data_IF_393599433815
#
_entry.id   IF_393599433815
#
_cell.length_a   1.000
_cell.length_b   1.000
_cell.length_c   1.000
_cell.angle_alpha   90.00
_cell.angle_beta   90.00
_cell.angle_gamma   90.00
#
_symmetry.space_group_name_H-M   'P 1'
#
loop_
_entity.id
_entity.type
_entity.pdbx_description
1 polymer ?
#
# COMPACT_ATOMS: atom_id res chain seq x y z
N UNK A 1 -4.71 1.61 -4.60
CA UNK A 1 -3.37 1.94 -3.70
C UNK A 1 -3.99 1.41 -2.87
N UNK A 2 -2.71 1.44 -1.67
CA UNK A 2 -3.00 1.23 -0.10
C UNK A 2 -2.16 2.33 1.06
N UNK A 3 -2.56 3.09 1.41
CA UNK A 3 -1.76 3.48 2.60
C UNK A 3 -1.43 2.92 3.86
N UNK A 4 -0.16 2.32 4.42
CA UNK A 4 0.59 1.75 5.81
C UNK A 4 1.39 2.54 6.19
N UNK A 5 1.14 2.93 7.66
CA UNK A 5 2.56 3.37 8.46
C UNK A 5 2.57 2.07 9.24
N UNK A 6 3.57 1.91 9.04
CA UNK A 6 4.86 0.94 10.04
C UNK A 6 5.93 1.20 10.15
N UNK A 7 5.72 0.76 11.99
CA UNK A 7 7.46 0.63 12.60
C UNK A 7 8.49 -0.44 11.99
N UNK A 8 9.93 0.12 11.27
CA UNK A 8 10.43 -0.85 10.58
C UNK A 8 11.54 -0.56 11.08
N UNK A 9 12.39 -2.22 11.87
CA UNK A 9 13.61 -1.96 12.75
C UNK A 9 14.69 -1.34 11.39
N UNK A 10 15.79 -0.47 11.78
CA UNK A 10 16.54 -0.27 10.90
C UNK A 10 17.63 -1.10 10.55
N UNK A 11 17.77 -2.47 11.00
CA UNK A 11 18.59 -3.70 10.36
C UNK A 11 17.37 -4.30 9.26
N UNK A 12 16.47 -3.82 8.53
CA UNK A 12 15.84 -4.59 7.44
C UNK A 12 15.27 -2.96 6.81
N UNK A 13 15.58 -3.54 5.44
CA UNK A 13 15.48 -2.10 4.22
C UNK A 13 14.04 -1.99 3.82
N UNK A 14 13.20 -0.93 3.97
CA UNK A 14 12.18 -0.80 3.31
C UNK A 14 11.86 -1.24 2.44
N UNK A 15 12.63 -1.59 1.39
CA UNK A 15 12.15 -2.27 -0.06
C UNK A 15 11.90 -3.59 0.46
N UNK A 16 13.15 -4.55 1.70
CA UNK A 16 12.66 -5.99 1.99
C UNK A 16 11.38 -5.79 1.98
N UNK A 17 11.00 -4.84 3.50
CA UNK A 17 9.29 -5.28 3.99
C UNK A 17 8.55 -5.06 2.89
N UNK A 18 8.20 -4.07 2.07
CA UNK A 18 7.30 -3.75 1.46
C UNK A 18 7.13 -5.08 -0.07
N UNK A 19 8.32 -5.54 -0.39
CA UNK A 19 8.38 -6.68 -1.23
C UNK A 19 8.06 -7.74 -0.55
N UNK A 20 7.87 -7.99 0.73
CA UNK A 20 7.33 -9.00 1.61
C UNK A 20 6.25 -8.86 1.48
N UNK A 21 5.27 -7.87 1.67
CA UNK A 21 4.04 -7.38 2.23
C UNK A 21 3.25 -7.34 1.25
N UNK A 22 3.85 -6.95 -0.13
CA UNK A 22 2.99 -6.75 -1.24
C UNK A 22 3.07 -8.46 -2.05
N UNK A 23 4.10 -8.96 -1.85
CA UNK A 23 4.32 -10.60 -2.31
C UNK A 23 3.23 -11.73 -1.52
N UNK A 24 3.14 -11.19 -0.31
CA UNK A 24 2.48 -12.30 0.76
C UNK A 24 1.30 -11.69 0.69
N UNK A 25 0.70 -10.35 0.33
CA UNK A 25 -1.17 -9.91 -0.02
C UNK A 25 -1.29 -10.52 -1.21
N UNK A 26 -0.51 -10.45 -2.11
CA UNK A 26 -0.65 -10.63 -3.70
C UNK A 26 -1.35 -11.99 -3.71
N UNK A 27 -0.41 -13.02 -2.96
CA UNK A 27 -0.77 -14.66 -2.56
C UNK A 27 -2.30 -14.61 -2.49
N UNK A 28 -2.21 -14.38 -1.12
CA UNK A 28 -3.18 -14.07 -0.12
C UNK A 28 -4.72 -13.80 -0.88
N UNK A 29 -4.57 -12.28 -1.34
CA UNK A 29 -5.69 -12.20 -1.97
C UNK A 29 -6.29 -13.12 -3.53
N UNK A 30 -4.92 -13.63 -4.06
CA UNK A 30 -5.60 -14.54 -5.29
C UNK A 30 -6.13 -15.51 -5.22
N UNK A 31 -5.45 -15.89 -3.68
CA UNK A 31 -6.48 -17.49 -2.97
C UNK A 31 -7.45 -16.87 -2.44
N UNK A 32 -7.93 -16.18 -1.58
CA UNK A 32 -8.76 -15.86 -0.85
C UNK A 32 -10.25 -15.59 -1.88
N UNK A 33 -9.95 -13.95 -2.66
CA UNK A 33 -11.15 -13.34 -3.60
C UNK A 33 -11.16 -13.78 -4.84
N UNK A 34 -9.60 -14.50 -5.13
CA UNK A 34 -10.29 -15.00 -6.88
C UNK A 34 -10.51 -16.93 -6.68
N UNK A 35 -10.37 -17.23 -5.62
CA UNK A 35 -10.21 -18.38 -5.47
C UNK A 35 -9.05 -19.40 -6.28
N UNK A 36 -8.20 -19.05 -6.84
CA UNK A 36 -7.09 -19.57 -7.47
C UNK A 36 -6.32 -20.35 -6.49
N UNK A 37 -6.23 -21.80 -7.05
CA UNK A 37 -5.87 -22.63 -6.13
C UNK A 37 -4.63 -22.92 -6.64
N UNK A 38 -3.62 -22.75 -8.11
CA UNK A 38 -2.34 -23.35 -8.64
C UNK A 38 -1.91 -22.23 -9.48
N UNK A 39 -0.89 -22.00 -9.49
CA UNK A 39 -0.31 -20.75 -10.52
C UNK A 39 -0.52 -19.42 -10.66
N UNK A 40 0.52 -18.89 -10.01
CA UNK A 40 0.83 -17.16 -9.96
C UNK A 40 1.40 -16.80 -10.77
N UNK A 41 2.25 -17.72 -12.01
CA UNK A 41 2.87 -16.73 -13.34
C UNK A 41 1.82 -16.10 -14.48
N UNK A 42 2.33 -15.06 -14.06
CA UNK A 42 1.69 -14.11 -14.90
C UNK A 42 0.40 -12.78 -14.39
N UNK A 43 0.00 -13.31 -13.29
CA UNK A 43 -0.66 -12.72 -12.47
C UNK A 43 0.24 -11.68 -11.29
N UNK A 44 -0.48 -10.12 -11.47
CA UNK A 44 0.24 -8.85 -10.62
C UNK A 44 -1.38 -8.69 -9.89
N UNK A 45 -0.89 -9.13 -8.81
CA UNK A 45 -1.93 -7.68 -7.81
C UNK A 45 -1.39 -6.32 -7.58
N UNK A 46 -0.52 -5.87 -7.43
CA UNK A 46 0.27 -4.53 -7.43
C UNK A 46 0.99 -4.18 -8.32
N UNK A 47 0.95 -2.77 -8.23
CA UNK A 47 2.25 -2.11 -9.25
C UNK A 47 4.04 -3.08 -8.86
N UNK A 48 4.59 -2.72 -10.09
CA UNK A 48 6.21 -2.60 -9.26
C UNK A 48 6.49 -1.52 -8.48
N UNK A 49 6.27 -0.49 -8.61
CA UNK A 49 7.02 0.27 -7.22
C UNK A 49 6.01 0.40 -6.28
N UNK A 50 6.97 1.39 -4.93
CA UNK A 50 6.02 1.69 -4.14
C UNK A 50 6.80 3.16 -3.79
N UNK A 51 5.64 3.98 -2.94
CA UNK A 51 6.43 5.51 -2.37
C UNK A 51 6.74 4.58 -0.40
N UNK A 52 7.49 5.56 -0.15
CA UNK A 52 8.19 5.49 1.14
C UNK A 52 8.31 7.23 1.61
N UNK A 53 8.11 7.71 2.76
CA UNK A 53 7.84 8.17 3.21
C UNK A 53 8.45 8.81 4.62
N UNK A 54 9.40 8.80 5.54
CA UNK A 54 9.73 9.00 6.77
C UNK A 54 9.16 9.91 7.21
N UNK A 55 8.66 9.75 8.65
CA UNK A 55 7.42 10.14 9.69
C UNK A 55 8.55 10.42 10.90
N UNK A 56 8.84 12.03 11.20
CA UNK A 56 9.67 11.49 12.56
C UNK A 56 8.51 10.79 13.79
N UNK A 57 9.04 10.64 14.94
CA UNK A 57 8.81 9.85 16.29
C UNK A 57 7.56 10.37 16.70
N UNK A 58 6.60 11.21 15.97
CA UNK A 58 5.37 12.00 16.89
C UNK A 58 4.22 11.38 16.27
N UNK A 59 3.32 10.19 17.21
CA UNK A 59 2.15 9.52 16.70
C UNK A 59 1.40 10.26 16.28
N UNK A 60 1.06 12.16 16.60
CA UNK A 60 -0.15 12.70 16.11
C UNK A 60 0.55 12.71 15.01
N UNK A 61 1.61 13.05 14.58
CA UNK A 61 2.02 13.33 12.81
C UNK A 61 2.01 12.30 12.11
N UNK A 62 2.05 11.19 12.46
CA UNK A 62 1.47 9.54 12.08
C UNK A 62 -0.08 9.59 11.55
N UNK A 63 -0.93 10.14 12.70
CA UNK A 63 -2.67 10.18 12.66
C UNK A 63 -2.57 11.00 11.68
N UNK A 64 -2.33 12.45 11.53
CA UNK A 64 -2.80 13.16 10.66
C UNK A 64 -2.03 12.34 9.18
N UNK A 65 -1.35 12.36 8.89
CA UNK A 65 -0.38 12.19 7.43
C UNK A 65 -1.47 10.78 7.19
N UNK A 66 -2.46 9.77 7.65
CA UNK A 66 -3.44 9.00 7.32
C UNK A 66 -4.51 9.92 6.83
N UNK A 67 -4.74 10.54 7.66
CA UNK A 67 -6.23 10.94 7.61
C UNK A 67 -6.03 11.57 6.79
N UNK A 68 -5.18 12.47 6.31
CA UNK A 68 -4.70 13.65 5.10
C UNK A 68 -4.84 13.06 3.96
N UNK A 69 -4.22 11.97 3.61
CA UNK A 69 -4.11 11.03 2.62
C UNK A 69 -5.47 10.48 2.13
N UNK A 70 -6.01 10.04 3.16
CA UNK A 70 -7.60 9.60 2.92
C UNK A 70 -8.31 10.85 2.20
N UNK A 71 -8.44 11.71 2.67
CA UNK A 71 -8.82 13.35 1.94
C UNK A 71 -8.15 13.46 0.84
N UNK A 72 -7.46 13.30 0.56
CA UNK A 72 -6.45 14.00 -0.98
C UNK A 72 -7.13 12.48 -1.65
N UNK A 73 -7.22 11.63 -1.79
CA UNK A 73 -7.75 10.42 -2.29
C UNK A 73 -8.96 11.03 -2.68
N UNK A 74 -9.83 10.67 -1.49
CA UNK A 74 -11.46 11.29 -2.10
C UNK A 74 -11.59 12.54 -2.57
N UNK A 75 -10.60 14.20 -2.85
CA UNK A 75 -10.82 15.17 -3.57
C UNK A 75 -10.46 14.68 -5.08
N UNK A 76 -9.21 13.48 -5.09
CA UNK A 76 -8.82 13.17 -6.76
C UNK A 76 -9.73 12.33 -7.59
N UNK A 77 -10.70 11.39 -6.65
CA UNK A 77 -11.50 10.91 -7.02
C UNK A 77 -13.27 11.81 -7.65
N UNK A 78 -13.02 12.84 -6.28
CA UNK A 78 -14.27 13.84 -7.47
C UNK A 78 -14.09 14.47 -8.57
N UNK A 79 -12.60 15.09 -8.73
CA UNK A 79 -11.77 15.79 -9.66
C UNK A 79 -11.98 15.04 -10.88
N UNK A 80 -11.62 13.77 -10.89
CA UNK A 80 -12.32 12.66 -11.77
C UNK A 80 -13.60 12.28 -12.58
N UNK A 81 -14.07 12.46 -11.59
CA UNK A 81 -15.53 12.30 -12.13
C UNK A 81 -16.13 13.64 -12.00
N UNK A 82 -16.06 14.70 -12.04
CA UNK A 82 -16.51 15.65 -12.64
C UNK A 82 -16.10 16.24 -13.83
N UNK A 83 -14.60 15.84 -13.98
CA UNK A 83 -13.94 16.63 -15.15
C UNK A 83 -13.52 15.34 -15.80
N UNK A 84 -13.97 14.78 -16.66
CA UNK A 84 -13.83 13.50 -17.57
C UNK A 84 -12.24 13.93 -18.80
#
# INVERSE_FOLDING_TARGET
>A
HIHLVLSIPPKYSVSMVIGYLKGKSAIHIHRKAEGVKKGFIGRHFWSRGYCASTIGLDEEMIRAYVRDQEHLDKQEELDFTQNP
#
